data_IF_357020399415
#
_entry.id   IF_357020399415
#
_cell.length_a   1.000
_cell.length_b   1.000
_cell.length_c   1.000
_cell.angle_alpha   90.00
_cell.angle_beta   90.00
_cell.angle_gamma   90.00
#
_symmetry.space_group_name_H-M   'P 1'
#
loop_
_entity.id
_entity.type
_entity.pdbx_description
1 polymer ?
2 non-polymer ?
3 non-polymer ?
4 non-polymer ?
5 water ?
#
# COMPACT_ATOMS: atom_id res chain seq x y z
N UNK A 1 2.31 -10.58 14.55
CA UNK A 1 1.97 -9.39 15.34
C UNK A 1 1.30 -8.34 14.47
N UNK A 2 0.57 -8.83 13.51
CA UNK A 2 -0.02 -7.98 12.46
C UNK A 2 -1.45 -7.60 12.86
N UNK A 3 -1.97 -8.12 13.97
CA UNK A 3 -3.44 -8.14 14.17
C UNK A 3 -4.07 -6.76 14.24
N UNK A 4 -3.39 -5.72 14.71
CA UNK A 4 -4.06 -4.42 14.82
C UNK A 4 -4.23 -3.80 13.42
N UNK A 5 -3.55 -4.34 12.40
CA UNK A 5 -3.73 -3.84 11.02
C UNK A 5 -4.99 -4.39 10.37
N UNK A 6 -5.56 -5.47 10.91
CA UNK A 6 -6.60 -6.15 10.21
C UNK A 6 -7.90 -5.36 10.24
N UNK A 7 -8.65 -5.41 9.16
CA UNK A 7 -9.96 -4.79 9.09
C UNK A 7 -10.11 -3.98 7.85
N UNK A 8 -11.11 -3.14 7.86
CA UNK A 8 -11.49 -2.31 6.72
C UNK A 8 -11.18 -0.87 7.05
N UNK A 9 -10.45 -0.24 6.12
CA UNK A 9 -9.89 1.10 6.32
C UNK A 9 -10.29 1.99 5.16
N UNK A 10 -10.56 3.26 5.48
CA UNK A 10 -10.99 4.24 4.46
C UNK A 10 -9.98 5.39 4.41
N UNK A 11 -9.65 5.83 3.20
CA UNK A 11 -8.69 6.94 3.08
C UNK A 11 -9.36 8.22 3.60
N UNK A 12 -8.63 8.93 4.45
CA UNK A 12 -9.07 10.19 5.01
C UNK A 12 -8.08 11.33 4.88
N UNK A 13 -6.88 11.07 4.36
CA UNK A 13 -5.90 12.18 4.14
C UNK A 13 -4.86 11.68 3.16
N UNK A 14 -4.36 12.56 2.30
CA UNK A 14 -3.27 12.18 1.38
C UNK A 14 -2.36 13.36 1.16
N UNK A 15 -1.05 13.13 1.26
CA UNK A 15 0.00 14.13 1.04
C UNK A 15 1.01 13.59 0.05
N UNK A 16 1.21 14.32 -1.04
CA UNK A 16 2.27 14.07 -2.03
C UNK A 16 2.00 12.81 -2.85
N UNK A 17 0.75 12.39 -3.00
CA UNK A 17 0.48 11.20 -3.83
C UNK A 17 0.80 11.50 -5.30
N UNK A 18 0.52 12.70 -5.77
CA UNK A 18 0.86 13.01 -7.15
C UNK A 18 2.36 12.88 -7.40
N UNK A 19 3.15 13.38 -6.45
CA UNK A 19 4.60 13.23 -6.58
C UNK A 19 5.02 11.77 -6.73
N UNK A 20 4.46 10.92 -5.88
CA UNK A 20 4.77 9.49 -5.91
C UNK A 20 4.38 8.86 -7.24
N UNK A 21 3.15 9.13 -7.69
CA UNK A 21 2.69 8.58 -8.97
C UNK A 21 3.58 9.07 -10.14
N UNK A 22 3.91 10.35 -10.10
CA UNK A 22 4.69 10.91 -11.19
C UNK A 22 6.08 10.26 -11.19
N UNK A 23 6.65 10.00 -10.03
CA UNK A 23 7.98 9.36 -9.92
C UNK A 23 7.92 7.97 -10.59
N UNK A 24 6.81 7.27 -10.43
CA UNK A 24 6.62 5.95 -11.04
C UNK A 24 6.21 6.03 -12.51
N UNK A 25 6.05 7.21 -13.08
CA UNK A 25 5.71 7.34 -14.49
C UNK A 25 4.24 7.18 -14.79
N UNK A 26 3.37 7.35 -13.82
CA UNK A 26 1.94 7.33 -14.10
C UNK A 26 1.55 8.56 -14.89
N UNK A 27 0.74 8.40 -15.93
CA UNK A 27 0.33 9.49 -16.83
C UNK A 27 -0.57 10.49 -16.16
N UNK A 28 -0.55 11.72 -16.67
CA UNK A 28 -1.24 12.80 -15.96
C UNK A 28 -2.72 12.54 -15.84
N UNK A 29 -3.36 11.93 -16.85
CA UNK A 29 -4.83 11.76 -16.80
C UNK A 29 -5.19 10.78 -15.70
N UNK A 30 -4.39 9.73 -15.57
CA UNK A 30 -4.57 8.74 -14.47
C UNK A 30 -4.28 9.40 -13.12
N UNK A 31 -3.23 10.22 -13.01
CA UNK A 31 -2.95 10.89 -11.75
C UNK A 31 -4.12 11.79 -11.35
N UNK A 32 -4.76 12.42 -12.32
CA UNK A 32 -5.87 13.32 -12.05
C UNK A 32 -7.01 12.54 -11.37
N UNK A 33 -7.40 11.40 -11.95
CA UNK A 33 -8.47 10.56 -11.39
C UNK A 33 -8.05 10.03 -10.01
N UNK A 34 -6.84 9.49 -9.95
CA UNK A 34 -6.33 8.90 -8.70
C UNK A 34 -6.34 9.92 -7.57
N UNK A 35 -6.07 11.18 -7.84
CA UNK A 35 -5.98 12.24 -6.81
C UNK A 35 -7.33 12.46 -6.17
N UNK A 36 -8.42 12.05 -6.82
CA UNK A 36 -9.80 12.27 -6.33
C UNK A 36 -10.47 10.99 -5.94
N UNK A 37 -9.75 9.90 -5.88
CA UNK A 37 -10.30 8.59 -5.54
C UNK A 37 -10.03 8.34 -4.04
N UNK A 38 -10.96 7.73 -3.34
CA UNK A 38 -10.78 7.38 -1.90
C UNK A 38 -10.91 5.88 -1.76
N UNK A 39 -9.81 5.16 -1.81
CA UNK A 39 -9.92 3.73 -1.74
C UNK A 39 -10.30 3.23 -0.34
N UNK A 40 -10.78 2.01 -0.39
CA UNK A 40 -11.01 1.21 0.83
C UNK A 40 -9.96 0.10 0.82
N UNK A 41 -9.22 -0.09 1.91
CA UNK A 41 -8.25 -1.16 2.04
C UNK A 41 -8.77 -2.16 3.05
N UNK A 42 -8.80 -3.42 2.69
CA UNK A 42 -9.25 -4.48 3.55
C UNK A 42 -8.05 -5.40 3.78
N UNK A 43 -7.70 -5.61 5.05
CA UNK A 43 -6.56 -6.47 5.39
C UNK A 43 -7.10 -7.61 6.19
N UNK A 44 -6.90 -8.83 5.73
CA UNK A 44 -7.43 -10.06 6.31
C UNK A 44 -6.26 -11.02 6.54
N UNK A 45 -6.43 -11.92 7.51
CA UNK A 45 -5.44 -12.97 7.69
C UNK A 45 -6.10 -14.30 7.85
N UNK A 46 -5.39 -15.33 7.41
CA UNK A 46 -5.80 -16.74 7.57
C UNK A 46 -4.50 -17.41 7.98
N UNK A 47 -4.29 -17.55 9.28
CA UNK A 47 -3.01 -18.06 9.76
C UNK A 47 -1.89 -17.09 9.40
N UNK A 48 -0.93 -17.62 8.63
CA UNK A 48 0.29 -16.89 8.22
C UNK A 48 0.05 -16.09 6.92
N UNK A 49 -1.08 -16.34 6.27
CA UNK A 49 -1.36 -15.74 4.92
C UNK A 49 -2.20 -14.46 5.08
N UNK A 50 -1.69 -13.34 4.65
CA UNK A 50 -2.41 -12.10 4.64
C UNK A 50 -2.97 -11.89 3.25
N UNK A 51 -4.13 -11.24 3.20
CA UNK A 51 -4.71 -10.77 1.94
C UNK A 51 -5.01 -9.29 2.13
N UNK A 52 -4.56 -8.50 1.16
CA UNK A 52 -4.73 -7.06 1.19
C UNK A 52 -5.46 -6.65 -0.06
N UNK A 53 -6.69 -6.17 0.11
CA UNK A 53 -7.56 -5.73 -0.99
C UNK A 53 -7.56 -4.21 -0.98
N UNK A 54 -7.48 -3.64 -2.18
CA UNK A 54 -7.63 -2.17 -2.35
C UNK A 54 -8.77 -1.98 -3.34
N UNK A 55 -9.85 -1.34 -2.89
CA UNK A 55 -11.04 -1.19 -3.73
C UNK A 55 -11.33 0.29 -3.97
N UNK A 56 -11.72 0.61 -5.20
CA UNK A 56 -12.08 2.02 -5.49
C UNK A 56 -12.96 2.04 -6.74
N UNK A 57 -13.44 3.23 -7.05
CA UNK A 57 -14.21 3.48 -8.26
C UNK A 57 -13.37 3.41 -9.51
N UNK A 58 -12.09 3.44 -9.41
CA UNK A 58 -11.17 3.50 -10.57
C UNK A 58 -10.58 2.14 -10.86
N UNK A 59 -10.00 1.53 -9.87
CA UNK A 59 -9.36 0.22 -10.08
C UNK A 59 -9.32 -0.47 -8.72
N UNK A 60 -9.24 -1.78 -8.83
CA UNK A 60 -9.15 -2.64 -7.65
C UNK A 60 -7.91 -3.47 -7.75
N UNK A 61 -7.34 -3.83 -6.61
CA UNK A 61 -6.24 -4.79 -6.55
C UNK A 61 -6.44 -5.74 -5.37
N UNK A 62 -5.79 -6.88 -5.45
CA UNK A 62 -5.74 -7.81 -4.32
C UNK A 62 -4.42 -8.54 -4.39
N UNK A 63 -3.76 -8.69 -3.25
CA UNK A 63 -2.59 -9.55 -3.11
C UNK A 63 -2.78 -10.44 -1.90
N UNK A 64 -2.20 -11.64 -2.01
CA UNK A 64 -2.06 -12.55 -0.86
C UNK A 64 -0.61 -12.92 -0.72
N UNK A 65 -0.17 -13.05 0.52
CA UNK A 65 1.25 -13.34 0.72
C UNK A 65 1.50 -13.79 2.14
N UNK A 66 2.55 -14.58 2.26
CA UNK A 66 3.00 -15.05 3.57
C UNK A 66 4.01 -14.00 4.06
N UNK A 67 3.93 -13.62 5.33
CA UNK A 67 4.90 -12.64 5.85
C UNK A 67 6.31 -13.21 5.68
N UNK A 68 7.19 -12.38 5.17
CA UNK A 68 8.60 -12.72 5.01
C UNK A 68 8.95 -13.66 3.89
N UNK A 69 8.02 -13.87 2.95
CA UNK A 69 8.23 -14.78 1.81
C UNK A 69 7.96 -14.00 0.53
N UNK A 70 8.89 -13.97 -0.39
CA UNK A 70 8.74 -13.20 -1.62
C UNK A 70 7.57 -13.74 -2.44
N UNK A 71 6.91 -12.84 -3.14
CA UNK A 71 5.81 -13.17 -4.03
C UNK A 71 5.91 -12.30 -5.29
N UNK A 72 5.38 -12.82 -6.39
CA UNK A 72 5.21 -12.01 -7.59
C UNK A 72 3.97 -11.14 -7.45
N UNK A 73 4.04 -9.93 -7.94
CA UNK A 73 2.93 -8.97 -7.86
C UNK A 73 2.86 -8.20 -9.19
N UNK A 74 1.67 -7.90 -9.61
CA UNK A 74 1.40 -6.97 -10.71
C UNK A 74 0.68 -5.80 -10.13
N UNK A 75 1.28 -4.65 -10.10
CA UNK A 75 0.75 -3.49 -9.40
C UNK A 75 -0.40 -2.88 -10.17
N UNK A 76 -1.08 -1.92 -9.56
CA UNK A 76 -2.23 -1.29 -10.21
C UNK A 76 -1.80 -0.62 -11.51
N UNK A 77 -0.60 -0.06 -11.55
CA UNK A 77 0.01 0.58 -12.74
C UNK A 77 0.76 -0.42 -13.65
N UNK A 78 0.50 -1.71 -13.52
CA UNK A 78 1.01 -2.81 -14.39
C UNK A 78 2.52 -2.95 -14.31
N UNK A 79 3.14 -2.63 -13.17
CA UNK A 79 4.54 -3.07 -12.95
C UNK A 79 4.55 -4.53 -12.51
N UNK A 80 5.43 -5.34 -13.08
CA UNK A 80 5.59 -6.73 -12.63
C UNK A 80 6.81 -6.73 -11.72
N UNK A 81 6.53 -6.94 -10.43
CA UNK A 81 7.51 -6.72 -9.38
C UNK A 81 7.69 -7.98 -8.56
N UNK A 82 8.82 -8.04 -7.88
CA UNK A 82 9.11 -9.04 -6.82
C UNK A 82 8.88 -8.35 -5.50
N UNK A 83 8.00 -8.90 -4.69
CA UNK A 83 7.57 -8.23 -3.48
C UNK A 83 7.85 -9.08 -2.24
N UNK A 84 7.99 -8.40 -1.13
CA UNK A 84 8.04 -9.06 0.18
C UNK A 84 7.41 -8.11 1.16
N UNK A 85 6.64 -8.67 2.11
CA UNK A 85 6.03 -7.89 3.18
C UNK A 85 6.50 -8.48 4.51
N UNK A 86 6.94 -7.65 5.40
CA UNK A 86 7.45 -8.12 6.67
C UNK A 86 7.06 -7.15 7.75
N UNK A 87 6.91 -7.62 8.98
CA UNK A 87 6.85 -6.70 10.15
C UNK A 87 8.23 -6.28 10.55
N UNK A 88 8.36 -4.98 10.69
CA UNK A 88 9.68 -4.41 11.00
C UNK A 88 9.41 -3.18 11.87
N UNK A 89 9.78 -3.25 13.14
CA UNK A 89 9.50 -2.13 14.05
C UNK A 89 8.01 -1.91 14.26
N UNK A 90 7.23 -2.98 14.19
CA UNK A 90 5.77 -2.89 14.34
C UNK A 90 5.10 -2.36 13.10
N UNK A 91 5.83 -2.11 12.01
CA UNK A 91 5.25 -1.60 10.78
C UNK A 91 5.17 -2.75 9.80
N UNK A 92 4.15 -2.70 8.96
CA UNK A 92 4.05 -3.63 7.85
C UNK A 92 4.81 -3.04 6.66
N UNK A 93 5.97 -3.59 6.30
CA UNK A 93 6.86 -3.01 5.28
C UNK A 93 6.76 -3.87 4.04
N UNK A 94 6.20 -3.27 2.97
CA UNK A 94 6.06 -3.91 1.67
C UNK A 94 7.12 -3.33 0.73
N UNK A 95 8.07 -4.16 0.30
CA UNK A 95 9.11 -3.73 -0.62
C UNK A 95 8.84 -4.37 -1.97
N UNK A 96 8.81 -3.53 -3.01
CA UNK A 96 8.64 -3.99 -4.42
C UNK A 96 9.95 -3.74 -5.17
N UNK A 97 10.39 -4.73 -5.95
CA UNK A 97 11.65 -4.60 -6.73
C UNK A 97 11.36 -4.94 -8.20
N UNK A 98 11.79 -4.10 -9.13
CA UNK A 98 11.63 -4.41 -10.58
C UNK A 98 12.64 -3.55 -11.34
N UNK A 99 13.32 -4.14 -12.32
CA UNK A 99 14.29 -3.39 -13.17
C UNK A 99 15.35 -2.67 -12.30
N UNK A 100 15.82 -3.25 -11.19
CA UNK A 100 16.78 -2.60 -10.29
C UNK A 100 16.15 -1.48 -9.46
N UNK A 101 14.89 -1.04 -9.71
CA UNK A 101 14.20 -0.03 -8.92
C UNK A 101 13.63 -0.68 -7.67
N UNK A 102 13.32 0.16 -6.72
CA UNK A 102 12.57 -0.30 -5.55
C UNK A 102 11.55 0.77 -5.16
N UNK A 103 10.49 0.34 -4.51
CA UNK A 103 9.59 1.27 -3.80
C UNK A 103 9.13 0.56 -2.54
N UNK A 104 8.93 1.31 -1.49
CA UNK A 104 8.40 0.78 -0.25
C UNK A 104 7.03 1.38 0.02
N UNK A 105 6.19 0.54 0.58
CA UNK A 105 4.84 0.86 1.03
C UNK A 105 4.81 0.44 2.50
N UNK A 106 4.86 1.41 3.39
CA UNK A 106 5.07 1.12 4.83
C UNK A 106 3.81 1.51 5.56
N UNK A 107 3.24 0.59 6.33
CA UNK A 107 2.03 0.88 7.10
C UNK A 107 2.35 0.82 8.59
N UNK A 108 1.91 1.86 9.29
CA UNK A 108 2.14 1.94 10.74
C UNK A 108 0.83 2.44 11.36
N UNK A 109 0.62 2.02 12.60
CA UNK A 109 -0.53 2.49 13.37
C UNK A 109 -0.08 3.59 14.29
N UNK A 110 -0.72 4.72 14.21
CA UNK A 110 -0.44 5.90 15.06
C UNK A 110 -1.78 6.42 15.57
N UNK A 111 -1.98 6.32 16.88
CA UNK A 111 -3.24 6.79 17.51
C UNK A 111 -4.48 6.17 16.87
N UNK A 112 -4.38 4.89 16.49
CA UNK A 112 -5.51 4.16 15.89
C UNK A 112 -5.72 4.41 14.41
N UNK A 113 -4.91 5.27 13.81
CA UNK A 113 -4.99 5.50 12.36
C UNK A 113 -3.90 4.70 11.67
N UNK A 114 -4.17 4.27 10.46
CA UNK A 114 -3.18 3.53 9.69
C UNK A 114 -2.54 4.52 8.71
N UNK A 115 -1.24 4.72 8.89
CA UNK A 115 -0.46 5.65 8.07
C UNK A 115 0.33 4.82 7.08
N UNK A 116 0.09 5.08 5.80
CA UNK A 116 0.77 4.44 4.68
C UNK A 116 1.76 5.43 4.11
N UNK A 117 3.04 5.09 4.17
CA UNK A 117 4.09 5.93 3.60
C UNK A 117 4.63 5.23 2.37
N UNK A 118 4.57 5.92 1.23
CA UNK A 118 5.01 5.41 -0.05
C UNK A 118 6.25 6.16 -0.48
N UNK A 119 7.33 5.42 -0.76
CA UNK A 119 8.60 6.10 -1.14
C UNK A 119 9.12 5.49 -2.45
N UNK A 120 9.36 6.34 -3.44
CA UNK A 120 10.04 5.91 -4.68
C UNK A 120 10.97 7.06 -5.06
N UNK A 121 12.23 6.76 -5.40
CA UNK A 121 13.18 7.85 -5.67
C UNK A 121 13.22 8.75 -4.45
N UNK A 122 12.99 10.05 -4.63
CA UNK A 122 12.97 10.98 -3.51
C UNK A 122 11.54 11.28 -3.04
N UNK A 123 10.54 10.80 -3.79
CA UNK A 123 9.13 11.13 -3.50
C UNK A 123 8.68 10.33 -2.28
N UNK A 124 8.06 11.03 -1.34
CA UNK A 124 7.52 10.43 -0.12
C UNK A 124 6.07 10.91 0.03
N UNK A 125 5.18 9.98 -0.04
CA UNK A 125 3.73 10.25 0.09
C UNK A 125 3.24 9.61 1.38
N UNK A 126 2.36 10.34 2.07
CA UNK A 126 1.79 9.84 3.34
C UNK A 126 0.27 9.83 3.17
N UNK A 127 -0.34 8.65 3.31
CA UNK A 127 -1.81 8.50 3.19
C UNK A 127 -2.32 7.93 4.50
N UNK A 128 -3.35 8.59 5.02
CA UNK A 128 -3.91 8.22 6.32
C UNK A 128 -5.27 7.54 6.11
N UNK A 129 -5.43 6.40 6.77
CA UNK A 129 -6.67 5.58 6.71
C UNK A 129 -7.29 5.55 8.11
N UNK A 130 -8.56 5.57 8.21
CA UNK A 130 -9.25 5.30 9.49
C UNK A 130 -10.11 4.07 9.36
N UNK A 131 -10.24 3.47 10.54
CA UNK A 131 -10.84 2.15 10.62
C UNK A 131 -12.34 2.37 10.39
N UNK A 132 -12.94 1.53 9.56
CA UNK A 132 -14.40 1.36 9.44
C UNK A 132 -14.88 0.17 10.28
N UNK A 133 -16.02 0.35 10.87
CA UNK A 133 -16.72 -0.65 11.71
C UNK A 133 -16.98 -1.85 10.82
X LIG B 1 -14.58 10.18 2.42
X LIG B 1 -14.92 10.95 3.60
X LIG B 1 -13.76 11.36 4.42
X LIG B 1 -12.93 12.24 3.69
X LIG B 1 -11.93 12.90 4.45
X LIG B 1 -11.03 13.70 3.60
X LIG B 1 -10.32 12.84 2.69
X LIG B 1 -9.20 13.56 2.14
X LIG B 1 -8.44 12.70 1.22
X LIG B 1 -9.02 12.87 -0.09
X LIG B 1 -8.21 12.24 -1.08
X LIG B 1 -8.93 12.35 -2.38
X LIG B 1 -8.88 13.64 -2.87
X LIG C 1 -0.68 2.07 -5.89
X LIG C 1 0.38 2.36 -6.94
X LIG C 1 0.34 3.57 -7.71
X LIG C 1 -0.97 3.11 -4.82
X LIG C 1 1.25 3.74 -8.90
X LIG C 1 -2.81 1.82 -4.11
X LIG C 1 -1.82 2.63 -3.63
X LIG C 1 -1.02 1.94 -2.82
X LIG C 1 -2.45 3.64 -2.81
X LIG C 1 -1.67 4.61 -2.59
X LIG C 1 -3.50 4.23 -3.66
X LIG C 1 -3.14 3.22 -1.53
X LIG C 1 -3.60 4.21 -0.92
X LIG C 1 -3.27 2.00 -1.25
X LIG C 1 -1.70 4.07 -5.49
X LIG C 1 0.09 3.67 -4.43
X LIG C 1 -0.38 0.96 -5.33
X LIG C 1 -1.81 1.75 -6.56
X LIG C 1 0.34 1.35 -7.84
X LIG C 1 1.50 2.37 -6.41
X LIG C 1 0.58 4.66 -6.91
X LIG C 1 -0.86 3.94 -8.18
X LIG C 1 2.31 3.01 -8.67
X LIG C 1 0.76 3.38 -9.96
X LIG C 1 1.65 4.99 -8.91
X LIG D 1 -4.82 4.70 -9.10
X LIG D 1 -5.78 4.44 -7.97
X LIG D 1 -5.26 3.57 -6.89
X LIG D 1 -4.39 3.48 -9.79
X LIG D 1 -5.66 2.09 -6.85
X LIG D 1 -2.81 4.87 -10.89
X LIG D 1 -3.76 3.96 -11.09
X LIG D 1 -4.82 4.36 -11.82
X LIG D 1 -3.10 2.85 -11.86
X LIG D 1 -1.97 2.58 -11.21
X LIG D 1 -3.97 1.85 -11.96
X LIG D 1 -2.79 3.33 -13.27
X LIG D 1 -3.59 2.97 -14.17
X LIG D 1 -1.73 3.82 -13.57
X LIG D 1 -3.49 2.85 -9.05
X LIG D 1 -5.53 2.77 -9.95
X LIG D 1 -3.69 5.39 -8.86
X LIG D 1 -5.60 5.37 -9.93
X LIG D 1 -6.01 5.75 -7.46
X LIG D 1 -6.92 3.70 -8.34
X LIG D 1 -6.02 4.08 -5.97
X LIG D 1 -3.96 3.76 -6.72
X LIG D 1 -5.29 1.53 -7.99
X LIG D 1 -7.00 1.92 -6.61
X LIG D 1 -4.98 1.55 -5.86
X LIG E 1 -13.45 -5.60 -6.52
X LIG E 1 -14.49 -5.30 -5.65
X LIG E 1 -13.28 -7.04 -6.71
X LIG E 1 -14.36 -7.64 -7.37
X LIG E 1 -13.98 -8.98 -7.78
X LIG E 1 -15.01 -9.69 -8.53
X LIG E 1 -15.45 -8.86 -9.63
#
# INVERSE_FOLDING_TARGET
>A
MVDAFLGTWKLVDSKNFDDYMKSLGVGFATRQVASMTKPTTIIEKNGDILTLKTHSTFKNTEISFKLGVEFDETTADDRKVKSIVTLDGGKLVHLQKWDGQETTLVRELIDGKLILTLTHGTAVCTRTYEKEA
>B hetero
1 PG4 O1 C1 C2 O2 C3 C4 O3 C5 C6 O4 C7 C8 O5
>C hetero
1 8PF C13 C16 C19 C10 C22 F01 C02 F03 C04 F05 F06 C07 O08 O09 F11 F12 F14 F15 F17 F18 F20 F21 F23 F24 F25
>D hetero
1 8PF C13 C16 C19 C10 C22 F01 C02 F03 C04 F05 F06 C07 O08 O09 F11 F12 F14 F15 F17 F18 F20 F21 F23 F24 F25
>E hetero
1 PEG C1 O1 C2 O2 C3 C4 O4
#
